data_IF_040706902106
#
_entry.id   IF_040706902106
#
_cell.length_a   1.000
_cell.length_b   1.000
_cell.length_c   1.000
_cell.angle_alpha   90.00
_cell.angle_beta   90.00
_cell.angle_gamma   90.00
#
_symmetry.space_group_name_H-M   'P 1'
#
loop_
_entity.id
_entity.type
_entity.pdbx_description
1 polymer ?
#
# COMPACT_ATOMS: atom_id res chain seq x y z
N UNK A 1 18.66 4.80 7.57
CA UNK A 1 17.70 4.12 6.93
C UNK A 1 17.94 2.66 7.62
N UNK A 2 16.76 1.76 8.56
CA UNK A 2 17.09 0.74 8.88
C UNK A 2 17.29 -0.25 7.70
N UNK A 3 17.93 -1.26 7.59
CA UNK A 3 18.37 -2.43 6.76
C UNK A 3 16.86 -3.33 7.38
N UNK A 4 16.32 -4.32 6.00
CA UNK A 4 14.95 -4.53 6.26
C UNK A 4 15.69 -5.86 5.41
N UNK A 5 15.93 -6.85 6.62
CA UNK A 5 16.70 -8.13 5.88
C UNK A 5 15.22 -8.69 4.77
N UNK A 6 15.91 -10.10 3.85
CA UNK A 6 15.34 -9.94 2.39
C UNK A 6 13.79 -11.18 3.60
N UNK A 7 13.09 -11.40 2.38
CA UNK A 7 11.88 -12.02 3.12
C UNK A 7 11.93 -13.35 2.56
N UNK A 8 11.44 -14.55 3.30
CA UNK A 8 12.03 -16.02 3.21
C UNK A 8 10.68 -16.60 1.73
N UNK A 9 9.87 -15.66 1.43
CA UNK A 9 8.84 -16.39 0.81
C UNK A 9 9.21 -16.71 -0.54
N UNK A 10 8.99 -18.09 -1.19
CA UNK A 10 8.86 -18.01 -2.24
C UNK A 10 7.67 -17.42 -3.33
N UNK A 11 8.55 -17.24 -4.49
CA UNK A 11 7.56 -16.14 -4.96
C UNK A 11 6.63 -17.16 -6.07
N UNK A 12 5.48 -16.41 -6.05
CA UNK A 12 4.13 -16.81 -6.43
C UNK A 12 4.23 -16.53 -7.90
N UNK A 13 4.09 -17.25 -8.90
CA UNK A 13 4.39 -16.74 -10.56
C UNK A 13 3.00 -17.18 -11.10
N UNK A 14 1.44 -16.84 -10.23
CA UNK A 14 0.44 -17.32 -10.43
C UNK A 14 -0.60 -15.96 -11.36
N UNK A 15 -1.21 -16.39 -12.07
CA UNK A 15 -1.85 -15.20 -12.40
C UNK A 15 -2.82 -14.42 -11.69
N UNK A 16 -2.68 -15.10 -9.84
CA UNK A 16 -3.52 -14.35 -8.66
C UNK A 16 -4.17 -15.88 -7.62
N UNK A 17 -3.31 -15.51 -6.82
CA UNK A 17 -2.50 -14.42 -5.57
C UNK A 17 -1.03 -14.26 -5.87
N UNK A 18 -0.49 -13.15 -6.04
CA UNK A 18 0.91 -13.03 -6.13
C UNK A 18 1.46 -12.49 -4.87
N UNK A 19 2.81 -13.02 -4.82
CA UNK A 19 4.14 -12.45 -3.66
C UNK A 19 4.28 -11.24 -3.98
N UNK A 20 3.38 -10.58 -2.65
CA UNK A 20 3.57 -9.27 -1.97
C UNK A 20 5.01 -8.65 -1.35
N UNK A 21 5.47 -7.18 -1.80
CA UNK A 21 6.87 -7.03 -1.22
C UNK A 21 7.07 -7.41 0.30
N UNK A 22 8.09 -6.72 1.05
CA UNK A 22 8.05 -7.21 2.49
C UNK A 22 7.36 -5.99 2.86
N UNK A 23 7.81 -5.10 2.35
CA UNK A 23 7.12 -3.97 2.92
C UNK A 23 5.73 -3.81 3.26
N UNK A 24 4.82 -4.18 2.25
CA UNK A 24 3.44 -4.33 2.29
C UNK A 24 3.40 -5.82 3.50
N UNK A 25 3.80 -6.55 3.66
CA UNK A 25 3.20 -7.34 4.92
C UNK A 25 3.75 -6.97 6.12
N UNK A 26 4.68 -5.86 6.09
CA UNK A 26 5.55 -5.30 7.46
C UNK A 26 4.22 -4.07 7.62
N UNK A 27 3.85 -3.45 6.80
CA UNK A 27 2.50 -2.65 6.72
C UNK A 27 0.93 -3.59 7.05
N UNK A 28 0.91 -4.45 6.99
CA UNK A 28 -0.29 -5.27 6.81
C UNK A 28 -0.05 -5.23 8.51
N UNK A 29 0.48 -5.50 9.55
CA UNK A 29 1.20 -5.82 10.56
C UNK A 29 0.51 -4.66 11.49
N UNK A 30 -0.15 -3.65 11.34
CA UNK A 30 -0.50 -2.67 12.01
C UNK A 30 -2.03 -2.07 11.63
N UNK A 31 -3.03 -2.03 12.80
CA UNK A 31 -4.22 -2.05 12.60
C UNK A 31 -4.20 -0.36 12.38
N UNK A 32 -5.25 -0.31 12.00
CA UNK A 32 -5.79 1.37 11.87
C UNK A 32 -7.37 1.27 12.35
N UNK A 33 -8.28 2.35 12.69
CA UNK A 33 -9.67 2.69 12.65
C UNK A 33 -9.89 3.31 12.19
N UNK A 34 -10.75 3.54 11.25
CA UNK A 34 -11.24 4.41 9.94
C UNK A 34 -11.73 5.65 10.40
N UNK A 35 -11.83 6.40 11.74
CA UNK A 35 -11.99 7.34 11.96
C UNK A 35 -10.87 8.12 12.35
N UNK A 36 -9.39 6.86 12.20
CA UNK A 36 -7.88 7.74 12.45
C UNK A 36 -7.79 8.51 11.43
N UNK A 37 -7.08 9.68 12.37
CA UNK A 37 -6.23 10.76 11.06
C UNK A 37 -5.42 10.07 9.98
N UNK A 38 -4.72 8.70 10.60
CA UNK A 38 -3.31 7.85 10.04
C UNK A 38 -4.62 7.42 8.77
N UNK A 39 -5.10 6.53 9.14
CA UNK A 39 -6.15 6.04 8.33
C UNK A 39 -6.34 6.97 7.03
N UNK A 40 -7.13 7.96 7.50
CA UNK A 40 -8.08 9.28 6.61
C UNK A 40 -6.49 9.39 5.61
N UNK A 41 -5.50 9.86 6.11
CA UNK A 41 -4.37 10.59 5.58
C UNK A 41 -3.58 9.02 4.42
N UNK A 42 -4.15 7.88 4.55
CA UNK A 42 -3.49 6.85 4.17
C UNK A 42 -4.53 6.74 2.16
N UNK A 43 -5.86 7.06 3.30
CA UNK A 43 -6.78 7.01 1.88
C UNK A 43 -6.49 8.00 0.76
N UNK A 44 -6.36 9.33 1.37
CA UNK A 44 -6.11 10.58 0.59
C UNK A 44 -5.02 10.33 -0.49
N UNK A 45 -4.27 9.90 0.15
CA UNK A 45 -3.02 9.43 -0.61
C UNK A 45 -3.03 8.28 -1.70
N UNK A 46 -3.33 7.26 -1.57
CA UNK A 46 -3.98 6.27 -2.22
C UNK A 46 -4.88 6.56 -3.52
N UNK A 47 -5.82 7.79 -3.04
CA UNK A 47 -7.31 7.80 -4.26
C UNK A 47 -5.78 8.71 -4.67
N UNK A 48 -5.08 10.01 -4.51
CA UNK A 48 -4.50 10.66 -5.28
C UNK A 48 -3.52 9.74 -6.55
N UNK A 49 -2.65 8.59 -5.80
CA UNK A 49 -2.36 7.86 -6.60
C UNK A 49 -3.02 7.22 -7.72
N UNK A 50 -4.02 6.55 -7.21
CA UNK A 50 -5.14 6.15 -8.02
C UNK A 50 -5.47 6.99 -9.43
N UNK A 51 -5.76 7.90 -9.27
CA UNK A 51 -5.85 9.34 -10.12
C UNK A 51 -4.73 9.83 -11.15
N UNK A 52 -4.03 9.91 -10.54
CA UNK A 52 -2.30 9.59 -11.23
C UNK A 52 -2.06 9.06 -12.28
N UNK A 53 -2.04 7.77 -11.71
CA UNK A 53 -2.39 6.62 -12.23
C UNK A 53 -2.98 6.69 -13.50
N UNK A 54 -4.43 6.55 -13.75
CA UNK A 54 -5.55 6.57 -14.55
C UNK A 54 -5.86 7.73 -15.62
N UNK A 55 -4.76 8.59 -15.31
CA UNK A 55 -4.03 10.32 -15.85
C UNK A 55 -5.74 10.38 -15.37
N UNK A 56 -5.99 10.88 -14.31
CA UNK A 56 -7.15 11.89 -13.90
C UNK A 56 -6.52 12.91 -13.52
N UNK A 57 -7.16 14.31 -14.15
CA UNK A 57 -6.64 15.35 -12.74
C UNK A 57 -7.40 15.13 -11.15
N UNK A 58 -6.40 15.87 -10.44
CA UNK A 58 -6.88 16.00 -9.06
C UNK A 58 -8.62 17.09 -9.39
N UNK A 59 -9.38 16.52 -8.99
CA UNK A 59 -10.41 17.47 -8.33
C UNK A 59 -9.86 18.34 -6.90
N UNK A 60 -9.65 19.39 -6.78
CA UNK A 60 -9.59 19.93 -5.99
C UNK A 60 -10.99 20.52 -5.07
N UNK A 61 -10.54 19.85 -3.63
CA UNK A 61 -11.78 20.17 -2.79
C UNK A 61 -11.35 21.84 -2.26
#
# INVERSE_FOLDING_TARGET
MRSISESKDKPLFTPGPLTTSRTVKQAMLKDLGSRDFAFIQVIQEIRNGLLMLAGGCQGGI
#
